data_IF_498185658838
#
_entry.id   IF_498185658838
#
_cell.length_a   1.000
_cell.length_b   1.000
_cell.length_c   1.000
_cell.angle_alpha   90.00
_cell.angle_beta   90.00
_cell.angle_gamma   90.00
#
_symmetry.space_group_name_H-M   'P 1'
#
loop_
_entity.id
_entity.type
_entity.pdbx_description
1 polymer ?
#
# COMPACT_ATOMS: atom_id res chain seq x y z
N UNK A 1 -2.44 12.17 -20.60
CA UNK A 1 -2.91 12.99 -20.92
C UNK A 1 -4.38 12.41 -20.14
N UNK A 2 -4.94 13.15 -18.86
CA UNK A 2 -5.69 12.38 -18.33
C UNK A 2 -7.02 12.00 -18.49
N UNK A 3 -7.12 10.94 -18.48
CA UNK A 3 -8.28 9.68 -18.97
C UNK A 3 -9.36 9.87 -18.25
N UNK A 4 -10.56 10.29 -18.82
CA UNK A 4 -11.76 9.97 -17.07
C UNK A 4 -11.96 8.73 -16.87
N UNK A 5 -12.17 8.28 -15.46
CA UNK A 5 -11.99 6.92 -14.97
C UNK A 5 -13.02 6.15 -15.58
N UNK A 6 -14.14 6.65 -16.01
CA UNK A 6 -15.35 5.62 -16.43
C UNK A 6 -14.37 5.49 -18.14
N UNK A 7 -13.91 5.99 -19.15
CA UNK A 7 -12.92 5.78 -19.84
C UNK A 7 -12.14 4.57 -19.37
N UNK A 8 -11.28 4.93 -19.42
CA UNK A 8 -10.11 4.18 -18.83
C UNK A 8 -10.87 2.93 -18.16
N UNK A 9 -11.94 2.84 -17.06
CA UNK A 9 -12.45 1.52 -16.74
C UNK A 9 -13.03 0.59 -17.93
N UNK A 10 -13.48 1.46 -18.77
CA UNK A 10 -14.24 0.39 -20.03
C UNK A 10 -12.71 0.24 -20.94
N UNK A 11 -11.92 0.90 -20.54
CA UNK A 11 -10.81 0.25 -21.50
C UNK A 11 -10.20 -0.84 -21.02
N UNK A 12 -10.29 -0.80 -19.67
CA UNK A 12 -9.54 -1.86 -18.88
C UNK A 12 -10.27 -3.52 -18.50
N UNK A 13 -12.05 -3.03 -18.50
CA UNK A 13 -12.91 -4.55 -19.25
C UNK A 13 -12.78 -4.99 -20.59
N UNK A 14 -12.31 -4.16 -21.09
CA UNK A 14 -11.78 -4.80 -22.84
C UNK A 14 -10.47 -5.50 -22.57
N UNK A 15 -9.83 -4.68 -22.38
CA UNK A 15 -8.23 -5.45 -21.92
C UNK A 15 -8.36 -6.92 -21.09
N UNK A 16 -9.05 -7.31 -20.36
CA UNK A 16 -9.28 -8.14 -19.12
C UNK A 16 -10.15 -9.41 -20.29
N UNK A 17 -10.97 -8.67 -20.89
CA UNK A 17 -11.98 -9.59 -22.09
C UNK A 17 -10.88 -10.46 -23.35
N UNK A 18 -10.06 -9.51 -23.41
CA UNK A 18 -8.86 -9.94 -24.39
C UNK A 18 -7.76 -11.08 -23.90
N UNK A 19 -7.27 -10.80 -22.43
CA UNK A 19 -6.59 -11.51 -22.05
C UNK A 19 -7.23 -12.80 -21.64
N UNK A 20 -8.49 -13.01 -21.22
CA UNK A 20 -9.39 -13.94 -21.08
C UNK A 20 -9.42 -14.71 -22.29
N UNK A 21 -9.72 -14.12 -23.49
CA UNK A 21 -9.87 -14.71 -24.92
C UNK A 21 -8.55 -15.48 -25.25
N UNK A 22 -7.30 -14.85 -24.93
CA UNK A 22 -6.17 -15.61 -25.31
C UNK A 22 -5.65 -16.17 -24.13
N UNK A 23 -5.75 -16.31 -23.29
CA UNK A 23 -5.72 -17.58 -22.00
C UNK A 23 -6.66 -18.86 -23.02
N UNK A 24 -7.88 -18.51 -23.36
CA UNK A 24 -9.13 -19.29 -24.04
C UNK A 24 -8.18 -20.16 -24.89
N UNK A 25 -7.31 -19.80 -25.92
CA UNK A 25 -7.38 -19.61 -27.43
C UNK A 25 -6.04 -19.70 -27.34
N UNK A 26 -4.58 -20.31 -26.19
CA UNK A 26 -3.45 -20.56 -26.13
C UNK A 26 -3.06 -21.58 -26.78
N UNK A 27 -2.09 -21.94 -27.57
CA UNK A 27 -1.75 -22.70 -28.30
C UNK A 27 -0.39 -22.95 -27.56
N UNK A 28 0.09 -23.97 -26.79
CA UNK A 28 1.62 -23.85 -25.84
C UNK A 28 1.43 -23.36 -24.67
N UNK A 29 2.56 -23.49 -23.98
CA UNK A 29 2.68 -22.78 -22.48
C UNK A 29 3.02 -21.57 -22.48
N UNK A 30 3.72 -20.86 -23.55
CA UNK A 30 4.17 -19.69 -23.85
C UNK A 30 3.55 -18.90 -25.30
N UNK A 31 2.41 -18.92 -25.19
CA UNK A 31 1.60 -18.21 -26.33
C UNK A 31 2.08 -16.64 -26.37
N UNK A 32 2.86 -16.05 -27.71
CA UNK A 32 2.99 -15.11 -27.42
C UNK A 32 1.58 -13.91 -27.49
N UNK A 33 0.26 -14.43 -27.51
CA UNK A 33 -0.59 -13.84 -27.64
C UNK A 33 -1.19 -13.55 -26.20
N UNK A 34 -1.10 -14.59 -25.10
CA UNK A 34 -1.25 -14.34 -24.04
C UNK A 34 -0.69 -12.81 -23.26
N UNK A 35 0.63 -13.37 -23.72
CA UNK A 35 2.03 -12.26 -23.07
C UNK A 35 1.26 -10.81 -23.55
N UNK A 36 1.74 -10.89 -24.91
CA UNK A 36 1.07 -9.24 -25.37
C UNK A 36 -0.50 -9.24 -24.66
N UNK A 37 -1.48 -9.51 -24.53
CA UNK A 37 -2.78 -9.33 -23.58
C UNK A 37 -2.40 -9.17 -22.21
N UNK A 38 -1.42 -9.41 -21.76
CA UNK A 38 -0.77 -9.65 -20.79
C UNK A 38 -0.41 -8.21 -20.36
N UNK A 39 0.33 -7.54 -20.88
CA UNK A 39 0.96 -6.31 -21.00
C UNK A 39 -0.06 -5.30 -21.23
N UNK A 40 -0.68 -5.60 -22.54
CA UNK A 40 -2.05 -4.87 -22.20
C UNK A 40 -2.69 -4.22 -21.42
N UNK A 41 -2.98 -5.02 -20.72
CA UNK A 41 -3.80 -5.76 -19.20
C UNK A 41 -3.02 -4.65 -17.97
N UNK A 42 -2.17 -4.66 -18.00
CA UNK A 42 -0.58 -4.19 -17.11
C UNK A 42 -1.07 -2.45 -17.43
N UNK A 43 -0.94 -2.16 -18.66
CA UNK A 43 -1.17 -0.98 -19.58
C UNK A 43 -2.24 -0.20 -18.85
N UNK A 44 -3.45 -0.89 -19.32
CA UNK A 44 -4.65 -0.38 -19.01
C UNK A 44 -5.32 -0.36 -18.13
N UNK A 45 -4.44 -0.79 -16.82
CA UNK A 45 -4.64 -1.04 -15.75
C UNK A 45 -4.05 0.23 -14.59
N UNK A 46 -3.12 0.55 -14.80
CA UNK A 46 -1.74 1.52 -14.28
C UNK A 46 -2.99 2.61 -15.11
N UNK A 47 -3.14 2.63 -16.45
CA UNK A 47 -3.85 3.99 -16.28
C UNK A 47 -5.16 4.55 -16.29
N UNK A 48 -5.99 3.20 -15.76
CA UNK A 48 -6.97 3.52 -14.56
C UNK A 48 -6.53 3.79 -13.68
N UNK A 49 -5.67 3.20 -12.50
CA UNK A 49 -5.37 3.81 -11.16
C UNK A 49 -4.87 5.15 -11.60
N UNK A 50 -4.39 5.46 -11.96
CA UNK A 50 -3.94 7.29 -12.90
C UNK A 50 -5.05 7.35 -12.41
N UNK A 51 -6.07 7.64 -13.74
CA UNK A 51 -6.94 8.32 -13.62
C UNK A 51 -7.85 7.89 -12.87
N UNK A 52 -7.92 7.25 -11.66
CA UNK A 52 -8.75 7.02 -9.80
C UNK A 52 -8.09 8.03 -9.48
N UNK A 53 -6.55 8.27 -9.17
CA UNK A 53 -6.12 9.30 -8.40
C UNK A 53 -6.14 10.52 -8.98
N UNK A 54 -6.14 10.91 -10.32
CA UNK A 54 -6.38 12.28 -10.51
C UNK A 54 -7.81 12.60 -10.02
N UNK A 55 -8.59 11.90 -10.30
CA UNK A 55 -10.05 12.18 -10.51
C UNK A 55 -11.28 12.20 -8.92
N UNK A 56 -10.61 11.17 -7.93
CA UNK A 56 -10.89 11.33 -7.13
C UNK A 56 -9.88 10.94 -5.81
N UNK A 57 -8.79 11.01 -5.93
CA UNK A 57 -7.36 10.85 -4.77
C UNK A 57 -7.40 9.63 -3.90
N UNK A 58 -8.15 8.68 -4.76
CA UNK A 58 -7.83 7.36 -4.45
C UNK A 58 -6.90 6.14 -5.25
N UNK A 59 -6.65 5.22 -5.06
CA UNK A 59 -5.99 4.11 -5.63
C UNK A 59 -6.56 2.92 -5.07
N UNK A 60 -6.32 1.67 -6.56
CA UNK A 60 -6.90 0.39 -6.53
C UNK A 60 -6.14 -0.21 -5.12
N UNK A 61 -6.21 -1.78 -4.49
CA UNK A 61 -5.43 -2.36 -3.78
C UNK A 61 -4.88 -3.40 -4.43
N UNK A 62 -4.27 -3.50 -5.77
CA UNK A 62 -4.05 -3.96 -6.75
C UNK A 62 -2.66 -3.62 -7.19
N UNK A 63 -1.40 -4.34 -7.55
CA UNK A 63 -0.48 -3.99 -8.30
C UNK A 63 0.26 -5.20 -9.57
N UNK A 64 0.75 -4.27 -10.75
CA UNK A 64 0.54 -5.12 -11.64
C UNK A 64 2.31 -5.77 -11.79
N UNK A 65 2.23 -7.11 -11.58
CA UNK A 65 3.58 -7.74 -11.69
C UNK A 65 4.51 -7.24 -12.85
N UNK A 66 5.40 -6.37 -13.45
CA UNK A 66 5.60 -6.74 -14.52
C UNK A 66 7.30 -6.91 -14.24
N UNK A 67 7.60 -8.39 -14.88
CA UNK A 67 8.69 -8.87 -15.71
C UNK A 67 9.99 -7.84 -16.03
N UNK A 68 9.78 -6.49 -16.33
CA UNK A 68 10.29 -5.63 -16.78
C UNK A 68 10.78 -5.03 -15.68
N UNK A 69 10.49 -4.72 -14.64
CA UNK A 69 10.26 -3.76 -12.81
C UNK A 69 11.57 -4.63 -11.68
N UNK A 70 11.75 -6.07 -12.06
CA UNK A 70 13.16 -5.78 -11.09
C UNK A 70 14.22 -5.27 -11.18
N UNK A 71 14.73 -4.28 -11.77
CA UNK A 71 15.92 -3.96 -12.10
C UNK A 71 15.91 -1.66 -11.49
N UNK A 72 14.44 -1.87 -11.08
CA UNK A 72 14.58 -0.83 -10.16
C UNK A 72 15.26 -0.61 -8.99
N UNK A 73 16.43 -0.32 -9.49
CA UNK A 73 17.63 0.03 -8.06
C UNK A 73 17.08 0.79 -7.13
N UNK A 74 17.21 0.67 -5.68
CA UNK A 74 16.90 0.79 -4.73
C UNK A 74 18.02 1.16 -3.87
N UNK A 75 19.19 1.84 -5.21
CA UNK A 75 20.17 2.66 -4.60
C UNK A 75 20.41 4.00 -4.30
N UNK A 76 19.78 4.77 -4.45
CA UNK A 76 19.40 6.40 -4.40
C UNK A 76 19.03 6.63 -2.54
N UNK A 77 19.05 6.05 -2.15
CA UNK A 77 19.17 6.99 -0.54
C UNK A 77 20.53 6.91 0.03
N UNK A 78 21.50 6.69 -0.33
CA UNK A 78 23.05 6.93 -0.15
C UNK A 78 22.99 8.33 -0.20
N UNK A 79 22.41 9.33 0.02
CA UNK A 79 23.14 11.21 -0.46
C UNK A 79 22.91 11.78 0.62
N UNK A 80 22.12 11.66 1.38
CA UNK A 80 21.93 12.52 2.48
C UNK A 80 22.93 13.11 3.67
N UNK A 81 23.60 13.74 2.95
CA UNK A 81 24.78 14.83 3.74
C UNK A 81 24.44 16.20 3.22
N UNK A 82 23.22 16.33 5.04
CA UNK A 82 23.04 17.72 4.93
C UNK A 82 24.25 17.92 6.30
N UNK A 83 25.08 18.59 5.60
CA UNK A 83 26.45 19.68 6.78
C UNK A 83 25.19 20.60 8.04
N UNK A 84 25.06 19.49 8.88
CA UNK A 84 24.38 21.07 9.95
C UNK A 84 25.07 21.68 10.89
N UNK A 85 25.59 22.59 10.09
CA UNK A 85 26.32 23.89 10.72
C UNK A 85 25.71 24.08 12.15
N UNK A 86 26.30 23.47 13.46
CA UNK A 86 26.34 23.86 14.43
C UNK A 86 26.35 25.22 14.71
N UNK A 87 25.16 26.29 14.45
CA UNK A 87 25.58 28.04 14.83
C UNK A 87 25.21 27.52 16.07
N UNK A 88 26.32 27.53 17.30
CA UNK A 88 25.96 27.88 18.65
C UNK A 88 25.38 29.10 19.01
N UNK A 89 24.66 29.18 19.58
CA UNK A 89 23.64 30.42 20.72
C UNK A 89 23.19 29.72 22.11
N UNK A 90 24.11 30.22 22.99
CA UNK A 90 24.24 29.79 24.37
C UNK A 90 23.32 30.04 24.89
N UNK A 91 21.84 29.91 25.14
CA UNK A 91 20.68 30.37 26.28
C UNK A 91 20.71 29.55 27.76
N UNK A 92 21.75 30.32 28.36
CA UNK A 92 22.18 29.61 29.67
C UNK A 92 20.72 29.64 30.56
N UNK A 93 19.84 28.41 30.73
CA UNK A 93 18.61 27.91 32.06
C UNK A 93 19.78 27.93 33.34
N UNK A 94 19.05 28.57 34.17
CA UNK A 94 19.32 28.27 35.49
C UNK A 94 18.90 27.17 36.41
N UNK A 95 19.80 25.98 36.81
CA UNK A 95 20.01 25.44 37.42
C UNK A 95 18.69 25.40 38.42
N UNK A 96 17.77 24.99 38.74
CA UNK A 96 16.64 24.81 40.05
C UNK A 96 16.21 23.22 39.49
N UNK A 97 17.23 22.60 40.49
CA UNK A 97 16.58 21.16 40.47
C UNK A 97 15.28 20.74 40.93
N UNK A 98 14.47 19.96 40.65
CA UNK A 98 13.41 19.16 41.31
C UNK A 98 13.35 17.60 40.74
N UNK A 99 13.71 17.20 42.14
CA UNK A 99 13.40 15.73 41.93
C UNK A 99 12.29 14.74 42.59
N UNK A 100 11.08 13.97 41.44
CA UNK A 100 10.34 13.93 42.47
C UNK A 100 9.71 12.25 40.99
N UNK A 101 10.48 11.16 40.95
CA UNK A 101 10.01 9.75 41.30
C UNK A 101 8.65 9.79 40.48
N UNK A 102 8.64 8.64 39.53
CA UNK A 102 8.21 7.70 39.41
C UNK A 102 7.35 7.14 40.55
N UNK A 103 6.18 7.02 40.32
CA UNK A 103 4.81 5.68 41.06
C UNK A 103 4.45 5.42 40.08
N UNK A 104 5.17 4.02 40.39
CA UNK A 104 4.66 2.95 39.14
C UNK A 104 3.39 2.09 40.69
N UNK A 105 2.02 2.34 40.10
CA UNK A 105 1.19 2.05 40.91
C UNK A 105 0.60 1.14 39.92
N UNK A 106 0.95 -0.21 40.45
CA UNK A 106 0.28 -2.05 40.02
C UNK A 106 -0.55 -2.11 41.28
N UNK A 107 -2.11 -2.43 41.01
CA UNK A 107 -2.69 -3.58 41.26
C UNK A 107 -4.28 -3.55 40.60
N UNK A 108 -4.66 -4.31 39.66
CA UNK A 108 -4.92 -5.82 40.48
C UNK A 108 -6.54 -5.56 39.88
N UNK A 109 -6.77 -6.59 39.31
CA UNK A 109 -8.42 -7.85 39.64
C UNK A 109 -10.02 -6.69 39.81
N UNK A 110 -10.74 -7.16 38.95
CA UNK A 110 -12.03 -7.03 38.94
C UNK A 110 -12.22 -8.56 38.54
N UNK A 111 -13.26 -9.16 39.19
CA UNK A 111 -13.65 -10.22 38.26
C UNK A 111 -14.22 -10.60 37.31
N UNK A 112 -13.99 -11.41 36.30
CA UNK A 112 -14.94 -12.28 35.40
C UNK A 112 -15.49 -13.13 36.04
N UNK A 113 -17.18 -12.84 36.16
CA UNK A 113 -18.32 -14.17 36.91
C UNK A 113 -18.46 -14.41 35.63
N UNK A 114 -18.23 -15.80 35.34
CA UNK A 114 -18.67 -16.89 34.01
C UNK A 114 -20.33 -17.19 34.94
N UNK A 115 -21.49 -16.42 34.15
CA UNK A 115 -23.07 -17.33 34.16
C UNK A 115 -23.05 -18.32 32.87
N UNK A 116 -23.21 -19.32 33.61
CA UNK A 116 -23.99 -20.52 33.10
C UNK A 116 -25.01 -20.31 32.38
N UNK A 117 -25.23 -20.55 31.18
CA UNK A 117 -26.44 -20.60 30.50
C UNK A 117 -26.51 -22.05 29.70
N UNK A 118 -26.09 -22.80 30.68
CA UNK A 118 -27.00 -24.26 30.34
C UNK A 118 -28.48 -24.08 30.64
N UNK A 119 -29.96 -24.71 30.20
CA UNK A 119 -29.74 -26.21 28.85
C UNK A 119 -31.71 -26.16 28.76
N UNK A 120 -31.94 -26.55 27.92
CA UNK A 120 -33.44 -27.03 27.51
C UNK A 120 -34.41 -27.06 28.09
N UNK A 121 -35.77 -26.72 27.55
CA UNK A 121 -36.91 -27.96 27.34
C UNK A 121 -37.57 -28.67 28.71
N UNK A 122 -38.68 -28.05 28.54
CA UNK A 122 -40.18 -28.78 28.81
C UNK A 122 -41.30 -27.72 29.69
#
# INVERSE_FOLDING_TARGET
>A
MATDPRTALTTLVTALERHLDACATRDGEEDPRVIAAYNDLADAFEDYDEALLEAHGEVTPFEVFSDEEDDEDYDDLEDMDDDLESSGDEVAAPATGRSTRTDYDDEADEDLDEDDTDDDEE
#
